data_IF_246373214436
#
_entry.id   IF_246373214436
#
_cell.length_a   1.000
_cell.length_b   1.000
_cell.length_c   1.000
_cell.angle_alpha   90.00
_cell.angle_beta   90.00
_cell.angle_gamma   90.00
#
_symmetry.space_group_name_H-M   'P 1'
#
loop_
_entity.id
_entity.type
_entity.pdbx_description
1 polymer ?
#
# COMPACT_ATOMS: atom_id res chain seq x y z
N UNK A 1 -14.98 1.43 -21.57
CA UNK A 1 -14.34 1.84 -22.62
C UNK A 1 -12.85 2.94 -21.40
N UNK A 2 -11.89 2.00 -21.57
CA UNK A 2 -10.81 2.51 -21.06
C UNK A 2 -10.43 3.83 -21.81
N UNK A 3 -9.90 5.21 -20.65
CA UNK A 3 -9.30 6.09 -21.58
C UNK A 3 -8.42 5.92 -22.31
N UNK A 4 -8.08 7.00 -23.88
CA UNK A 4 -7.42 7.26 -24.21
C UNK A 4 -6.34 7.75 -23.46
N UNK A 5 -5.26 7.08 -23.79
CA UNK A 5 -4.08 7.61 -23.49
C UNK A 5 -2.61 6.38 -22.43
N UNK A 6 -1.96 7.04 -21.57
CA UNK A 6 -1.20 6.00 -20.74
C UNK A 6 -1.93 5.46 -19.56
N UNK A 7 -1.52 4.28 -19.34
CA UNK A 7 -1.89 3.49 -18.18
C UNK A 7 -0.70 2.51 -17.15
N UNK A 8 -0.89 3.07 -16.12
CA UNK A 8 -0.23 2.41 -15.07
C UNK A 8 -0.70 1.74 -14.00
N UNK A 9 -0.23 0.45 -14.75
CA UNK A 9 -0.80 -0.57 -13.40
C UNK A 9 0.05 -1.43 -12.57
N UNK A 10 1.07 -0.63 -12.21
CA UNK A 10 2.32 -1.16 -11.32
C UNK A 10 2.18 -0.16 -10.27
N UNK A 11 1.50 0.61 -9.68
CA UNK A 11 1.32 1.12 -8.64
C UNK A 11 0.91 0.74 -7.18
N UNK A 12 1.16 0.98 -6.35
CA UNK A 12 0.96 0.10 -5.19
C UNK A 12 0.38 1.15 -3.96
N UNK A 13 -0.71 0.87 -3.08
CA UNK A 13 -0.95 2.03 -2.22
C UNK A 13 -1.75 0.69 -1.09
N UNK A 14 -1.09 1.50 0.12
CA UNK A 14 -1.71 1.48 1.69
C UNK A 14 -3.06 1.34 1.78
N UNK A 15 -4.29 1.04 2.19
CA UNK A 15 -5.19 1.45 2.51
C UNK A 15 -4.95 1.71 4.09
N UNK A 16 -6.25 2.76 4.99
CA UNK A 16 -5.89 2.85 6.21
C UNK A 16 -5.86 1.65 6.83
N UNK A 17 -7.22 0.94 6.67
CA UNK A 17 -7.03 -0.60 7.27
C UNK A 17 -6.00 -1.62 7.64
N UNK A 18 -5.12 -1.37 6.34
CA UNK A 18 -3.72 -2.10 5.84
C UNK A 18 -2.92 -1.67 7.17
N UNK A 19 -2.51 -0.19 7.04
CA UNK A 19 -1.82 0.16 7.82
C UNK A 19 -2.12 0.40 9.68
N UNK A 20 -3.70 -0.04 9.90
CA UNK A 20 -3.76 -0.25 11.46
C UNK A 20 -3.29 -1.43 11.62
N UNK A 21 -3.39 -2.66 10.53
CA UNK A 21 -3.24 -3.92 10.98
C UNK A 21 -1.95 -3.90 11.17
N UNK A 22 -1.07 -3.53 10.39
CA UNK A 22 0.43 -3.38 10.60
C UNK A 22 1.25 -2.95 11.86
N UNK A 23 0.28 -1.68 12.23
CA UNK A 23 0.55 -1.35 13.92
C UNK A 23 0.39 -1.90 14.86
N UNK A 24 -0.88 -2.99 14.78
CA UNK A 24 -1.49 -3.65 15.89
C UNK A 24 -0.42 -4.81 15.86
N UNK A 25 0.17 -5.41 14.89
CA UNK A 25 0.84 -6.67 15.16
C UNK A 25 2.22 -6.09 15.88
N UNK A 26 2.75 -7.50 16.54
CA UNK A 26 4.39 -7.37 16.92
C UNK A 26 5.28 -8.58 16.52
N UNK A 27 4.88 -8.81 15.74
CA UNK A 27 6.23 -9.80 14.34
C UNK A 27 5.63 -9.09 13.20
N UNK A 28 6.90 -9.75 12.59
CA UNK A 28 6.88 -9.03 10.85
C UNK A 28 5.77 -9.89 10.26
N UNK A 29 5.18 -8.60 8.96
CA UNK A 29 5.27 -7.43 8.86
C UNK A 29 4.91 -6.56 9.76
N UNK A 30 5.25 -5.77 10.25
CA UNK A 30 4.48 -4.68 11.02
C UNK A 30 5.53 -3.32 11.06
N UNK A 31 4.52 -2.10 11.21
CA UNK A 31 4.60 -0.83 11.50
C UNK A 31 5.37 -0.26 12.77
N UNK A 32 5.98 0.18 12.99
CA UNK A 32 6.35 1.31 13.50
C UNK A 32 6.47 3.10 13.66
N UNK A 33 5.26 3.57 13.85
CA UNK A 33 5.30 4.77 13.48
C UNK A 33 4.61 4.31 11.73
N UNK A 34 6.01 5.20 11.22
CA UNK A 34 5.89 4.53 9.41
C UNK A 34 7.06 3.98 9.10
N UNK A 35 7.84 3.46 9.91
CA UNK A 35 8.99 2.55 9.59
C UNK A 35 8.66 1.12 9.95
N UNK A 36 8.69 0.43 8.35
CA UNK A 36 8.34 -0.76 8.25
C UNK A 36 9.26 -1.94 8.78
N UNK A 37 8.60 -2.92 9.13
CA UNK A 37 9.90 -4.29 9.47
C UNK A 37 9.22 -5.12 8.96
N UNK A 38 9.98 -6.06 7.75
CA UNK A 38 10.00 -7.01 7.24
C UNK A 38 10.84 -8.24 7.78
N UNK A 39 10.90 -9.70 7.98
CA UNK A 39 11.93 -10.37 8.31
C UNK A 39 12.73 -10.87 7.12
N UNK A 40 13.94 -10.63 7.36
CA UNK A 40 14.65 -11.13 6.48
C UNK A 40 15.32 -9.38 5.79
N UNK A 41 14.89 -8.08 5.82
CA UNK A 41 15.12 -6.87 5.06
C UNK A 41 15.45 -5.84 6.30
N UNK A 42 16.07 -5.19 5.56
CA UNK A 42 16.14 -3.79 6.57
C UNK A 42 15.25 -3.15 6.67
N UNK A 43 14.85 -2.47 8.20
CA UNK A 43 13.91 -1.40 8.54
C UNK A 43 13.34 -0.23 6.96
N UNK A 44 12.50 -0.22 6.76
CA UNK A 44 12.06 1.34 5.62
C UNK A 44 11.33 1.83 5.89
N UNK A 45 11.80 3.52 6.35
CA UNK A 45 11.01 4.29 6.69
C UNK A 45 10.19 4.89 4.96
N UNK A 46 8.77 4.61 5.24
CA UNK A 46 8.38 5.09 4.56
C UNK A 46 7.40 5.92 4.56
N UNK A 47 7.36 7.27 3.41
CA UNK A 47 6.52 8.28 3.62
C UNK A 47 5.09 8.31 3.58
N UNK A 48 4.45 8.52 4.74
CA UNK A 48 3.01 8.69 4.71
C UNK A 48 2.11 9.24 3.37
N UNK A 49 2.32 10.64 2.69
CA UNK A 49 2.14 10.88 1.85
C UNK A 49 2.18 10.00 -0.21
N UNK A 50 2.95 9.03 0.33
CA UNK A 50 3.22 7.66 -0.84
C UNK A 50 1.74 7.19 -0.76
N UNK A 51 1.14 7.30 0.63
CA UNK A 51 0.22 6.74 0.51
C UNK A 51 -1.47 7.37 0.51
N UNK A 52 -1.09 8.60 0.29
CA UNK A 52 -2.06 9.69 0.52
C UNK A 52 -2.79 9.77 -1.42
N UNK A 53 -4.21 9.40 -1.20
CA UNK A 53 -5.08 9.32 -2.67
C UNK A 53 -5.11 10.32 -3.30
N UNK A 54 -5.15 11.20 -2.68
CA UNK A 54 -5.37 12.90 -3.27
C UNK A 54 -3.65 12.89 -3.74
N UNK A 55 -2.51 13.12 -2.94
CA UNK A 55 -0.98 13.56 -3.75
C UNK A 55 -0.86 12.93 -4.49
N UNK A 56 -1.16 11.39 -4.49
CA UNK A 56 -0.88 10.18 -5.25
C UNK A 56 -2.03 11.01 -6.79
N UNK A 57 -3.11 10.74 -6.74
CA UNK A 57 -3.75 11.45 -7.57
C UNK A 57 -3.34 12.53 -8.56
N UNK A 58 -2.92 13.46 -7.80
CA UNK A 58 -2.19 14.68 -8.40
C UNK A 58 -1.13 14.23 -9.33
N UNK A 59 0.01 13.41 -8.37
CA UNK A 59 1.14 13.03 -8.94
C UNK A 59 1.20 12.46 -10.61
N UNK A 60 -0.13 11.44 -10.80
CA UNK A 60 -0.31 10.36 -11.44
C UNK A 60 -0.76 11.54 -12.44
N UNK A 61 -1.54 12.61 -12.82
CA UNK A 61 -2.04 13.95 -13.23
C UNK A 61 -1.06 14.65 -14.11
N UNK A 62 -0.30 14.86 -13.28
CA UNK A 62 1.07 15.55 -13.42
C UNK A 62 2.02 14.75 -14.15
N UNK A 63 2.22 13.38 -14.24
CA UNK A 63 2.92 12.32 -15.21
C UNK A 63 1.92 12.48 -16.08
N UNK A 64 0.56 12.81 -16.66
CA UNK A 64 -0.17 12.67 -17.84
C UNK A 64 -0.76 11.39 -17.89
N UNK A 65 -0.56 10.24 -16.89
CA UNK A 65 -1.60 9.16 -16.61
C UNK A 65 -3.04 9.08 -16.81
N UNK A 66 -3.23 8.73 -17.77
CA UNK A 66 -4.86 8.51 -18.17
C UNK A 66 -5.67 7.93 -17.07
N UNK A 67 -5.09 6.87 -17.00
CA UNK A 67 -5.27 6.05 -15.66
C UNK A 67 -4.38 5.66 -14.87
N UNK A 68 -4.20 5.25 -13.26
CA UNK A 68 -3.45 4.59 -12.55
C UNK A 68 -4.77 3.85 -11.78
N UNK A 69 -3.69 1.97 -12.05
CA UNK A 69 -4.20 1.33 -11.00
C UNK A 69 -3.48 0.71 -10.14
N UNK A 70 -4.07 0.95 -9.10
CA UNK A 70 -3.39 0.38 -7.97
C UNK A 70 -4.06 -0.99 -7.53
N UNK A 71 -2.74 -1.80 -6.83
CA UNK A 71 -2.46 -2.80 -5.94
C UNK A 71 -2.39 -2.85 -4.58
N UNK A 72 -2.63 -3.97 -3.64
CA UNK A 72 -2.47 -3.98 -2.26
C UNK A 72 -0.87 -4.33 -2.36
N UNK A 73 0.25 -4.30 -1.92
CA UNK A 73 1.67 -4.29 -2.31
C UNK A 73 1.70 -5.77 -1.77
N UNK A 74 2.20 -6.48 -2.74
CA UNK A 74 2.31 -7.83 -2.40
C UNK A 74 3.85 -7.94 -1.67
N UNK A 75 4.98 -7.10 -1.29
CA UNK A 75 5.58 -7.23 -0.66
C UNK A 75 5.35 -7.56 0.91
N UNK A 76 3.98 -6.89 1.56
CA UNK A 76 3.56 -6.54 2.68
C UNK A 76 2.87 -7.90 2.90
N UNK A 77 3.03 -9.50 2.10
CA UNK A 77 2.52 -10.72 2.36
C UNK A 77 1.15 -10.41 3.43
N UNK A 78 0.47 -10.37 2.92
CA UNK A 78 -0.98 -9.98 3.54
C UNK A 78 -1.67 -11.53 3.20
N UNK A 79 -1.90 -12.11 2.26
CA UNK A 79 -1.70 -13.23 1.80
C UNK A 79 -1.30 -14.95 3.04
N UNK A 80 -0.32 -14.03 3.82
CA UNK A 80 0.58 -15.05 4.95
C UNK A 80 -0.21 -14.48 5.93
N UNK A 81 -0.83 -13.25 6.13
CA UNK A 81 -1.63 -13.13 7.50
C UNK A 81 -2.29 -14.08 8.04
N UNK A 82 -2.86 -14.61 9.89
CA UNK A 82 -3.90 -14.57 10.46
C UNK A 82 -5.31 -14.31 9.37
N UNK A 83 -6.14 -15.70 8.92
CA UNK A 83 -7.00 -14.63 8.32
C UNK A 83 -8.16 -13.61 8.67
N UNK A 84 -7.68 -13.82 10.28
CA UNK A 84 -8.80 -12.63 10.63
C UNK A 84 -8.04 -11.18 10.46
N UNK A 85 -6.59 -10.92 10.49
CA UNK A 85 -6.17 -10.17 10.19
C UNK A 85 -6.10 -9.66 8.42
N UNK A 86 -5.99 -10.89 8.09
CA UNK A 86 -6.04 -10.31 6.31
C UNK A 86 -7.46 -9.94 6.12
N UNK A 87 -8.66 -10.38 6.20
CA UNK A 87 -10.07 -10.29 6.31
C UNK A 87 -9.53 -9.19 6.74
N UNK A 88 -9.65 -8.63 7.70
CA UNK A 88 -9.70 -7.12 8.19
C UNK A 88 -9.24 -6.17 7.19
N UNK A 89 -8.08 -6.44 6.49
CA UNK A 89 -7.37 -5.97 5.63
C UNK A 89 -8.17 -5.90 4.38
N UNK A 90 -8.81 -7.30 3.78
CA UNK A 90 -9.59 -6.83 2.22
C UNK A 90 -10.89 -6.39 2.61
N UNK A 91 -11.45 -6.72 4.19
CA UNK A 91 -12.88 -5.63 4.26
C UNK A 91 -13.00 -4.05 3.97
N UNK A 92 -11.60 -3.36 4.13
CA UNK A 92 -11.63 -2.23 4.01
C UNK A 92 -11.30 -1.45 2.48
#
# INVERSE_FOLDING_TARGET
>A
MLPSGSVDVHQHLWTPALVEVLRARRRPPYLDGWTLHIAGAAPFAADPLDHDVDVRAAAARADGLALAVVALSAGLSVEHLPPDEAAAVLAG
#
